data_IF_696299272434
#
_entry.id   IF_696299272434
#
_cell.length_a   1.000
_cell.length_b   1.000
_cell.length_c   1.000
_cell.angle_alpha   90.00
_cell.angle_beta   90.00
_cell.angle_gamma   90.00
#
_symmetry.space_group_name_H-M   'P 1'
#
loop_
_entity.id
_entity.type
_entity.pdbx_description
1 polymer ?
#
# COMPACT_ATOMS: atom_id res chain seq x y z
N UNK A 1 50.48 -14.53 -10.98
CA UNK A 1 50.95 -13.57 -10.19
C UNK A 1 50.01 -13.68 -9.25
N UNK A 2 49.90 -14.14 -8.27
CA UNK A 2 49.50 -14.53 -6.86
C UNK A 2 48.09 -14.19 -6.48
N UNK A 3 47.22 -15.15 -6.77
CA UNK A 3 46.07 -15.79 -5.81
C UNK A 3 46.44 -15.64 -4.13
N UNK A 4 45.25 -14.97 -3.67
CA UNK A 4 46.06 -14.54 -2.15
C UNK A 4 44.20 -15.35 -1.13
N UNK A 5 44.34 -16.56 -1.23
CA UNK A 5 43.69 -17.56 -0.39
C UNK A 5 43.27 -16.82 1.04
N UNK A 6 42.03 -16.61 1.52
CA UNK A 6 41.50 -16.81 2.74
C UNK A 6 41.21 -17.82 3.09
N UNK A 7 41.85 -18.32 4.61
CA UNK A 7 41.22 -19.38 5.12
C UNK A 7 40.56 -19.18 6.37
N UNK A 8 39.95 -19.61 6.69
CA UNK A 8 38.76 -20.26 8.16
C UNK A 8 40.13 -20.36 8.91
N UNK A 9 39.22 -19.84 10.42
CA UNK A 9 39.17 -20.31 11.93
C UNK A 9 39.41 -19.21 12.81
N UNK A 10 38.54 -18.86 13.77
CA UNK A 10 38.43 -19.34 15.19
C UNK A 10 37.26 -19.16 15.62
N UNK A 11 37.04 -20.15 16.28
CA UNK A 11 35.54 -20.81 17.24
C UNK A 11 36.66 -19.95 18.55
N UNK A 12 35.62 -19.34 19.38
CA UNK A 12 36.00 -18.66 20.77
C UNK A 12 34.07 -19.21 21.33
N UNK A 13 34.02 -19.88 21.98
CA UNK A 13 32.97 -20.20 23.13
C UNK A 13 33.13 -19.81 24.05
N UNK A 14 31.94 -19.25 25.16
CA UNK A 14 31.18 -19.47 26.41
C UNK A 14 31.02 -17.95 26.91
N UNK A 15 29.52 -18.33 27.62
CA UNK A 15 29.27 -17.27 28.54
C UNK A 15 27.89 -17.45 28.74
N UNK A 16 27.31 -18.57 29.27
CA UNK A 16 26.01 -18.75 29.89
C UNK A 16 25.51 -17.63 31.24
N UNK A 17 24.07 -17.08 30.89
CA UNK A 17 23.59 -16.37 32.08
C UNK A 17 22.25 -16.47 32.25
N UNK A 18 22.16 -17.32 33.46
CA UNK A 18 21.15 -17.77 34.12
C UNK A 18 20.36 -16.90 33.96
N UNK A 19 19.02 -17.12 34.16
CA UNK A 19 17.49 -16.58 34.55
C UNK A 19 17.69 -16.37 35.83
N UNK A 20 17.00 -15.90 36.75
CA UNK A 20 16.30 -16.39 38.06
C UNK A 20 14.39 -16.50 37.95
N UNK A 21 14.24 -17.21 38.53
CA UNK A 21 12.93 -17.92 38.32
C UNK A 21 12.12 -17.02 39.50
N UNK A 22 10.72 -17.06 38.84
CA UNK A 22 9.55 -16.47 39.20
C UNK A 22 8.86 -17.43 40.60
N UNK A 23 9.08 -16.41 41.56
CA UNK A 23 7.71 -16.74 42.84
C UNK A 23 6.79 -15.45 42.83
N UNK A 24 6.12 -15.42 43.38
CA UNK A 24 4.61 -16.65 44.52
C UNK A 24 3.86 -16.19 44.37
N UNK A 25 2.36 -16.72 44.09
CA UNK A 25 1.05 -16.18 44.27
C UNK A 25 1.21 -15.19 45.52
N UNK A 26 0.11 -14.36 45.56
CA UNK A 26 -0.87 -14.55 47.12
C UNK A 26 -2.41 -13.69 46.44
N UNK A 27 -3.71 -14.45 46.83
CA UNK A 27 -4.53 -14.04 46.53
C UNK A 27 -5.37 -13.15 47.84
N UNK A 28 -6.09 -12.23 47.82
CA UNK A 28 -7.49 -11.94 48.71
C UNK A 28 -8.35 -11.27 47.77
N UNK A 29 -9.41 -12.01 47.32
CA UNK A 29 -10.53 -11.72 48.72
C UNK A 29 -11.06 -10.46 48.26
N UNK A 30 -12.29 -10.48 48.09
CA UNK A 30 -13.84 -9.77 48.09
C UNK A 30 -13.84 -9.66 49.51
N UNK A 31 -15.01 -8.42 49.74
CA UNK A 31 -16.26 -8.49 50.12
C UNK A 31 -17.36 -7.65 49.01
N UNK A 32 -18.61 -8.01 49.83
CA UNK A 32 -19.91 -8.56 49.06
C UNK A 32 -20.54 -6.96 50.21
N UNK A 33 -21.66 -6.36 49.81
CA UNK A 33 -23.21 -6.11 50.19
C UNK A 33 -22.56 -4.28 50.79
N UNK A 34 -23.36 -4.00 50.47
CA UNK A 34 -25.14 -3.92 50.72
C UNK A 34 -25.95 -2.32 50.06
N UNK A 35 -27.12 -3.09 49.54
CA UNK A 35 -27.79 -2.13 48.90
C UNK A 35 -28.64 -0.85 49.87
N UNK A 36 -29.15 0.40 49.36
CA UNK A 36 -29.96 0.76 49.84
C UNK A 36 -30.74 1.78 49.01
N UNK A 37 -32.37 1.70 48.81
CA UNK A 37 -33.20 2.86 48.17
C UNK A 37 -33.02 4.15 48.51
N UNK A 38 -34.00 4.85 47.41
CA UNK A 38 -34.76 5.61 47.46
C UNK A 38 -34.36 7.19 46.60
N UNK A 39 -35.10 7.79 46.20
CA UNK A 39 -36.57 8.60 45.33
C UNK A 39 -35.36 9.67 44.91
N UNK A 40 -36.25 10.21 43.82
CA UNK A 40 -36.87 11.01 43.30
C UNK A 40 -36.07 12.96 43.26
N UNK A 41 -36.02 13.21 42.09
CA UNK A 41 -36.64 14.21 41.70
C UNK A 41 -35.77 14.65 40.70
N UNK A 42 -36.93 14.93 39.54
CA UNK A 42 -36.92 15.94 38.85
C UNK A 42 -35.98 16.88 37.99
N UNK A 43 -35.94 16.56 36.36
CA UNK A 43 -36.35 17.92 35.55
C UNK A 43 -35.02 18.68 35.00
N UNK A 44 -34.86 18.76 33.44
CA UNK A 44 -34.40 19.39 32.74
C UNK A 44 -33.02 19.72 32.28
N UNK A 45 -32.68 18.88 30.98
CA UNK A 45 -31.29 19.10 29.89
C UNK A 45 -31.58 18.22 28.68
N UNK A 46 -32.86 18.54 28.33
CA UNK A 46 -32.17 18.43 26.56
C UNK A 46 -31.63 19.19 26.12
N UNK A 47 -30.38 19.11 25.23
CA UNK A 47 -29.57 19.09 23.61
C UNK A 47 -28.05 19.01 23.90
N UNK A 48 -27.89 17.84 23.78
CA UNK A 48 -26.25 17.72 23.86
C UNK A 48 -26.19 16.19 23.06
N UNK A 49 -27.34 15.48 22.12
CA UNK A 49 -27.33 14.28 21.69
C UNK A 49 -27.52 14.28 20.09
N UNK A 50 -27.61 15.59 19.34
CA UNK A 50 -27.63 15.66 18.36
C UNK A 50 -26.19 15.85 17.10
N UNK A 51 -25.20 16.42 17.86
CA UNK A 51 -24.32 16.32 17.05
C UNK A 51 -22.77 15.28 16.99
N UNK A 52 -22.99 14.31 17.74
CA UNK A 52 -22.52 12.96 18.17
C UNK A 52 -22.88 12.23 16.35
N UNK A 53 -24.62 12.13 16.82
CA UNK A 53 -25.09 10.67 15.09
C UNK A 53 -24.76 11.28 14.12
N UNK A 54 -24.93 12.98 13.72
CA UNK A 54 -24.19 13.46 12.30
C UNK A 54 -23.14 13.36 11.96
N UNK A 55 -22.15 13.33 12.87
CA UNK A 55 -20.37 12.92 12.47
C UNK A 55 -20.06 11.23 12.18
N UNK A 56 -21.07 10.28 12.97
CA UNK A 56 -21.14 8.96 12.70
C UNK A 56 -21.69 8.42 11.50
N UNK A 57 -22.57 9.69 11.14
CA UNK A 57 -23.42 9.43 9.89
C UNK A 57 -22.03 9.49 8.44
N UNK A 58 -21.67 10.74 8.61
CA UNK A 58 -20.74 10.90 7.67
C UNK A 58 -19.33 9.87 7.52
N UNK A 59 -18.85 9.44 8.51
CA UNK A 59 -17.98 8.48 8.56
C UNK A 59 -18.39 7.53 7.93
N UNK A 60 -19.72 6.73 8.16
CA UNK A 60 -19.93 5.52 7.38
C UNK A 60 -20.63 5.78 5.66
N UNK A 61 -21.00 7.10 5.55
CA UNK A 61 -20.71 6.96 4.36
C UNK A 61 -19.45 6.69 3.20
N UNK A 62 -18.63 7.09 3.74
CA UNK A 62 -17.48 7.21 2.78
C UNK A 62 -17.05 6.09 2.84
N UNK A 63 -16.84 4.93 3.84
CA UNK A 63 -16.30 3.42 3.86
C UNK A 63 -17.07 2.64 3.05
N UNK A 64 -18.19 2.93 2.76
CA UNK A 64 -19.56 2.22 1.68
C UNK A 64 -18.81 2.46 0.33
N UNK A 65 -18.06 3.46 -0.02
CA UNK A 65 -17.73 3.62 -1.32
C UNK A 65 -16.49 3.15 -1.45
N UNK A 66 -16.34 2.25 -2.85
CA UNK A 66 -15.48 1.45 -3.34
C UNK A 66 -14.24 1.76 -3.98
N UNK A 67 -13.29 2.02 -3.43
CA UNK A 67 -11.49 2.63 -4.06
C UNK A 67 -10.55 1.62 -4.08
N UNK A 68 -9.80 2.14 -4.75
CA UNK A 68 -8.67 1.42 -5.04
C UNK A 68 -7.69 1.42 -4.03
N UNK A 69 -7.10 0.84 -3.26
CA UNK A 69 -6.46 0.23 -2.05
C UNK A 69 -5.07 0.10 -2.44
N UNK A 70 -4.05 0.77 -2.06
CA UNK A 70 -2.73 -0.59 -2.26
C UNK A 70 -2.52 -0.69 -0.81
N UNK A 71 -2.11 -2.42 -1.32
CA UNK A 71 -1.74 -3.43 -0.48
C UNK A 71 -0.23 -3.80 -0.30
N UNK A 72 -0.08 -4.13 0.96
CA UNK A 72 1.05 -4.48 0.64
C UNK A 72 1.22 -5.93 1.82
N UNK A 73 2.18 -6.63 0.97
CA UNK A 73 2.76 -8.11 1.60
C UNK A 73 4.00 -8.14 2.30
N UNK A 74 4.56 -8.99 2.80
CA UNK A 74 5.71 -9.36 3.27
C UNK A 74 6.51 -10.74 2.54
N UNK A 75 7.43 -10.26 2.40
CA UNK A 75 8.42 -11.95 1.63
C UNK A 75 8.26 -12.19 0.11
N UNK A 76 7.74 -11.10 -0.45
CA UNK A 76 7.39 -11.35 -1.75
C UNK A 76 6.52 -12.06 -2.36
N UNK A 77 5.06 -12.36 -1.29
CA UNK A 77 4.21 -13.30 -1.51
C UNK A 77 2.87 -12.20 -1.92
N UNK A 78 3.12 -11.01 -2.23
CA UNK A 78 2.03 -10.36 -3.44
C UNK A 78 1.22 -10.89 -4.54
N UNK A 79 1.90 -12.10 -5.26
CA UNK A 79 1.45 -12.69 -6.44
C UNK A 79 -0.02 -13.75 -5.40
N UNK A 80 0.72 -14.68 -4.56
CA UNK A 80 -0.29 -15.45 -3.48
C UNK A 80 -1.10 -14.42 -2.96
N UNK A 81 -1.04 -13.44 -2.38
CA UNK A 81 -2.00 -12.19 -1.95
C UNK A 81 -3.18 -12.38 -2.99
N UNK A 82 -2.78 -11.85 -4.87
CA UNK A 82 -3.23 -11.47 -5.52
C UNK A 82 -4.35 -12.84 -6.11
N UNK A 83 -3.75 -13.63 -5.96
CA UNK A 83 -4.33 -14.95 -6.88
C UNK A 83 -5.47 -15.74 -5.90
N UNK A 84 -5.37 -15.36 -4.74
CA UNK A 84 -6.04 -15.41 -3.48
C UNK A 84 -7.09 -14.63 -3.49
N UNK A 85 -7.61 -13.24 -3.69
CA UNK A 85 -8.53 -12.57 -3.34
C UNK A 85 -9.41 -12.18 -4.66
N UNK A 86 -8.03 -12.25 -5.57
CA UNK A 86 -8.86 -12.65 -7.42
C UNK A 86 -10.17 -13.81 -7.38
N UNK A 87 -9.59 -15.35 -6.54
CA UNK A 87 -10.47 -16.66 -6.74
C UNK A 87 -11.85 -15.77 -5.42
N UNK A 88 -11.75 -15.48 -4.87
CA UNK A 88 -12.91 -14.27 -4.04
C UNK A 88 -13.35 -13.51 -4.29
N UNK A 89 -13.25 -13.16 -5.74
CA UNK A 89 -13.90 -12.00 -6.75
C UNK A 89 -13.69 -10.75 -6.37
N UNK A 90 -12.77 -10.46 -6.30
CA UNK A 90 -12.16 -9.10 -5.01
C UNK A 90 -11.92 -9.00 -6.79
N UNK A 91 -11.79 -7.57 -7.53
CA UNK A 91 -11.29 -7.30 -8.28
C UNK A 91 -9.63 -6.77 -7.72
N UNK A 92 -8.56 -7.22 -8.39
CA UNK A 92 -7.23 -6.81 -8.06
C UNK A 92 -6.45 -6.61 -9.10
N UNK A 93 -5.29 -5.43 -8.97
CA UNK A 93 -4.19 -5.52 -9.87
C UNK A 93 -3.05 -5.69 -9.98
N UNK A 94 -2.09 -5.99 -10.16
CA UNK A 94 -1.21 -6.95 -9.56
C UNK A 94 0.54 -6.33 -11.09
N UNK A 95 0.54 -5.26 -10.48
CA UNK A 95 1.56 -4.23 -11.67
C UNK A 95 3.04 -5.52 -12.23
N UNK A 96 2.71 -6.09 -13.30
CA UNK A 96 4.30 -7.40 -13.29
C UNK A 96 4.89 -6.24 -14.77
N UNK A 97 5.89 -7.25 -15.26
CA UNK A 97 6.61 -6.73 -16.27
C UNK A 97 7.25 -8.71 -16.88
N UNK A 98 7.45 -8.38 -17.93
CA UNK A 98 7.85 -9.58 -18.93
C UNK A 98 9.67 -9.56 -18.75
N UNK A 99 10.57 -10.14 -18.42
CA UNK A 99 11.71 -10.39 -18.39
C UNK A 99 12.03 -11.03 -18.84
N UNK A 100 13.50 -11.21 -19.53
CA UNK A 100 13.86 -12.45 -20.16
C UNK A 100 15.24 -12.92 -19.15
N UNK A 101 15.06 -13.95 -19.02
CA UNK A 101 16.27 -14.54 -17.77
C UNK A 101 16.82 -15.53 -18.58
N UNK A 102 17.93 -16.09 -18.28
CA UNK A 102 19.01 -16.53 -18.40
C UNK A 102 19.17 -17.85 -16.95
N UNK A 103 18.03 -19.14 -17.52
CA UNK A 103 18.27 -20.22 -16.33
C UNK A 103 18.00 -21.60 -16.70
N UNK A 104 19.45 -21.98 -15.69
CA UNK A 104 20.10 -23.12 -16.57
C UNK A 104 20.20 -23.32 -17.58
N UNK A 105 21.15 -22.24 -17.96
CA UNK A 105 21.55 -21.51 -19.20
C UNK A 105 20.34 -21.35 -20.93
N UNK A 106 19.37 -21.81 -20.19
CA UNK A 106 17.97 -21.45 -21.56
C UNK A 106 17.58 -19.95 -21.08
N UNK A 107 17.26 -19.18 -22.00
CA UNK A 107 16.26 -18.55 -22.08
C UNK A 107 15.24 -18.57 -22.14
N UNK A 108 14.56 -18.01 -20.56
CA UNK A 108 13.13 -18.08 -20.18
C UNK A 108 12.33 -16.90 -19.55
N UNK A 109 11.53 -16.79 -19.84
CA UNK A 109 10.24 -15.22 -20.28
C UNK A 109 9.80 -15.22 -18.82
N UNK A 110 10.01 -14.57 -17.72
CA UNK A 110 9.82 -14.97 -16.70
C UNK A 110 8.95 -13.32 -15.96
N UNK A 111 7.39 -13.56 -15.54
CA UNK A 111 6.89 -12.32 -14.63
C UNK A 111 7.28 -12.28 -13.87
N UNK A 112 7.88 -10.37 -13.44
CA UNK A 112 8.23 -10.18 -12.40
C UNK A 112 7.64 -9.06 -12.19
N UNK A 113 7.45 -8.60 -10.55
CA UNK A 113 6.58 -7.57 -10.35
C UNK A 113 7.34 -6.20 -10.19
N UNK A 114 6.47 -5.31 -11.31
CA UNK A 114 7.29 -4.14 -10.88
C UNK A 114 7.21 -3.43 -9.56
N UNK A 115 6.40 -3.75 -8.73
CA UNK A 115 6.28 -2.87 -7.11
C UNK A 115 6.36 -4.13 -6.54
N UNK A 116 7.67 -4.81 -6.02
CA UNK A 116 7.75 -5.77 -5.27
C UNK A 116 7.17 -5.45 -3.37
N UNK A 117 6.34 -6.39 -3.55
CA UNK A 117 5.11 -6.56 -2.00
C UNK A 117 4.34 -5.83 -2.40
N UNK A 118 3.73 -5.23 -3.20
CA UNK A 118 2.96 -4.35 -3.56
C UNK A 118 1.94 -4.71 -4.51
N UNK A 119 0.66 -4.85 -4.63
CA UNK A 119 -0.57 -4.86 -5.52
C UNK A 119 -1.72 -3.96 -5.25
N UNK A 120 -2.52 -3.75 -6.13
CA UNK A 120 -3.91 -3.16 -6.00
C UNK A 120 -5.02 -3.68 -5.72
N UNK A 121 -6.45 -3.64 -4.93
CA UNK A 121 -7.22 -4.19 -4.68
C UNK A 121 -8.74 -3.17 -4.56
N UNK A 122 -10.02 -2.98 -5.50
CA UNK A 122 -10.71 -2.35 -5.26
C UNK A 122 -11.79 -3.17 -4.57
N UNK A 123 -12.25 -2.35 -4.06
CA UNK A 123 -13.87 -2.28 -2.65
C UNK A 123 -13.79 -1.51 -2.03
N UNK A 124 -14.98 -1.84 -0.61
CA UNK A 124 -15.10 -0.75 0.32
C UNK A 124 -13.66 -1.32 1.15
N UNK A 125 -13.58 -0.15 2.42
CA UNK A 125 -12.20 -0.33 3.07
C UNK A 125 -12.70 -1.77 3.89
N UNK A 126 -13.92 -1.68 4.44
CA UNK A 126 -14.81 -3.06 5.61
C UNK A 126 -14.48 -4.50 4.82
N UNK A 127 -14.61 -4.29 3.73
CA UNK A 127 -14.51 -5.42 2.35
C UNK A 127 -13.10 -5.55 2.73
N UNK A 128 -12.07 -5.23 2.47
CA UNK A 128 -10.58 -5.34 2.07
C UNK A 128 -10.23 -5.34 3.76
N UNK A 129 -10.71 -4.70 4.55
CA UNK A 129 -10.40 -5.28 6.40
C UNK A 129 -10.30 -6.68 6.31
N UNK A 130 -11.91 -7.41 6.30
CA UNK A 130 -11.77 -8.75 6.10
C UNK A 130 -10.74 -9.92 5.96
N UNK A 131 -10.00 -9.40 4.88
CA UNK A 131 -8.85 -10.00 4.05
C UNK A 131 -7.54 -9.90 4.92
N UNK A 132 -7.56 -8.32 5.32
CA UNK A 132 -5.97 -7.66 6.00
C UNK A 132 -6.47 -8.28 7.33
N UNK A 133 -7.32 -8.13 8.37
CA UNK A 133 -7.09 -8.70 9.81
C UNK A 133 -7.38 -9.76 9.92
N UNK A 134 -8.50 -10.70 9.29
CA UNK A 134 -9.54 -11.67 10.14
C UNK A 134 -9.40 -12.57 9.10
N UNK A 135 -8.14 -12.80 8.15
CA UNK A 135 -8.06 -14.12 7.07
C UNK A 135 -6.71 -14.75 7.50
N UNK A 136 -6.78 -16.12 8.32
CA UNK A 136 -5.93 -16.38 8.41
C UNK A 136 -4.96 -16.95 7.16
N UNK A 137 -5.47 -17.50 5.94
CA UNK A 137 -4.46 -17.22 5.10
C UNK A 137 -3.75 -16.13 4.16
N UNK A 138 -3.66 -15.39 4.83
CA UNK A 138 -2.91 -14.01 4.57
C UNK A 138 -2.70 -13.50 5.66
N UNK A 139 -1.95 -13.86 6.76
CA UNK A 139 -1.44 -13.39 7.82
C UNK A 139 -0.08 -12.23 7.51
N UNK A 140 -0.06 -12.31 6.61
CA UNK A 140 1.27 -11.25 5.84
C UNK A 140 0.70 -10.43 4.93
N UNK A 141 -0.67 -10.04 4.44
CA UNK A 141 -1.38 -8.91 4.00
C UNK A 141 -1.47 -7.57 5.20
N UNK A 142 -1.15 -6.22 4.64
CA UNK A 142 -1.85 -5.07 5.14
C UNK A 142 -2.35 -4.27 4.50
N UNK A 143 -2.74 -3.11 4.67
CA UNK A 143 -2.78 -2.00 3.72
C UNK A 143 -1.56 -1.59 3.90
N UNK A 144 -1.35 -0.52 2.66
CA UNK A 144 -0.10 0.47 2.42
C UNK A 144 -0.78 1.49 3.10
N UNK A 145 -0.03 2.18 4.11
CA UNK A 145 -0.50 3.39 5.14
C UNK A 145 0.13 4.79 4.17
N UNK A 146 -0.37 5.94 3.87
CA UNK A 146 -0.49 7.12 3.73
C UNK A 146 0.12 7.61 5.32
N UNK A 147 1.23 7.99 5.87
CA UNK A 147 1.07 9.24 7.14
C UNK A 147 1.21 10.73 6.77
N UNK A 148 -0.26 11.40 7.44
CA UNK A 148 -0.30 12.66 7.61
C UNK A 148 -0.36 12.76 9.05
N UNK A 149 -0.01 14.73 8.87
CA UNK A 149 0.33 15.13 10.16
C UNK A 149 -1.00 16.29 10.15
N UNK A 150 -1.62 15.77 11.36
CA UNK A 150 -2.66 16.58 11.52
C UNK A 150 -2.46 17.42 13.16
N UNK A 151 -1.49 18.65 12.61
CA UNK A 151 -1.35 19.61 13.96
C UNK A 151 -0.15 18.57 14.52
N UNK A 152 0.24 18.26 15.74
CA UNK A 152 1.12 17.29 16.14
C UNK A 152 0.75 15.78 16.44
N UNK A 153 -0.57 15.46 15.68
CA UNK A 153 -0.75 14.56 15.64
C UNK A 153 -0.62 13.36 14.55
N UNK A 154 0.39 12.30 14.29
CA UNK A 154 0.31 11.40 13.00
C UNK A 154 -1.01 10.26 13.07
N UNK A 155 -1.65 10.46 11.76
CA UNK A 155 -2.85 9.99 11.30
C UNK A 155 -2.34 8.95 10.07
N UNK A 156 -2.62 7.94 10.55
CA UNK A 156 -2.22 6.47 9.48
C UNK A 156 -3.59 6.53 8.74
N UNK A 157 -3.67 6.57 7.66
CA UNK A 157 -4.59 6.45 6.54
C UNK A 157 -4.58 5.03 5.35
N UNK A 158 -5.26 4.20 4.96
CA UNK A 158 -5.08 3.34 3.63
C UNK A 158 -4.77 4.20 2.54
N UNK A 159 -3.70 4.25 2.03
CA UNK A 159 -3.57 4.61 0.37
C UNK A 159 -4.91 4.26 -0.79
N UNK A 160 -5.32 5.35 -0.72
CA UNK A 160 -6.83 5.33 -2.03
C UNK A 160 -5.75 5.80 -3.05
N UNK A 161 -5.91 4.83 -4.05
CA UNK A 161 -5.30 5.32 -5.66
C UNK A 161 -6.56 5.93 -6.55
N UNK A 162 -6.49 7.25 -6.66
CA UNK A 162 -7.47 7.65 -7.54
C UNK A 162 -7.59 6.89 -9.02
N UNK A 163 -8.74 6.71 -9.49
CA UNK A 163 -9.47 5.94 -10.91
C UNK A 163 -8.43 5.96 -11.86
N UNK A 164 -8.39 7.37 -12.44
CA UNK A 164 -7.08 7.56 -13.48
C UNK A 164 -6.16 7.60 -13.64
N UNK A 165 -5.53 7.34 -12.17
CA UNK A 165 -3.84 7.00 -11.79
C UNK A 165 -3.68 5.28 -11.94
N UNK A 166 -5.03 4.83 -11.62
CA UNK A 166 -5.11 3.08 -11.94
C UNK A 166 -5.17 2.79 -13.55
N UNK A 167 -6.17 3.21 -13.93
CA UNK A 167 -6.39 3.43 -15.72
C UNK A 167 -4.84 3.60 -16.28
N UNK A 168 -4.17 5.17 -15.86
CA UNK A 168 -2.78 5.03 -16.19
C UNK A 168 -1.84 4.20 -15.77
N UNK A 169 -1.63 3.68 -14.59
CA UNK A 169 -0.67 2.40 -14.29
C UNK A 169 -0.87 1.00 -15.12
N UNK A 170 -2.35 0.80 -15.41
CA UNK A 170 -2.19 -0.47 -15.56
C UNK A 170 -1.77 -0.16 -17.49
N UNK A 171 -2.47 0.75 -18.13
CA UNK A 171 -1.64 1.15 -19.61
C UNK A 171 -0.43 1.01 -19.65
N UNK A 172 0.68 1.83 -18.59
CA UNK A 172 1.58 1.58 -18.61
C UNK A 172 2.42 -0.13 -18.26
N UNK A 173 2.07 -0.31 -17.83
CA UNK A 173 2.45 -2.22 -17.67
C UNK A 173 1.85 -2.85 -18.81
N UNK A 174 0.57 -2.50 -19.20
CA UNK A 174 0.16 -2.99 -20.69
C UNK A 174 1.06 -2.80 -21.76
N UNK A 175 1.99 -1.83 -21.86
CA UNK A 175 2.74 -1.32 -22.80
C UNK A 175 3.59 -2.16 -23.04
N UNK A 176 4.07 -2.42 -22.36
CA UNK A 176 5.22 -4.02 -22.57
C UNK A 176 7.21 -2.97 -23.17
N UNK A 177 6.85 -2.48 -22.71
CA UNK A 177 8.14 -1.31 -23.23
C UNK A 177 9.05 -1.46 -22.19
N UNK A 178 10.21 -1.66 -22.84
CA UNK A 178 11.59 -1.77 -21.96
C UNK A 178 11.93 -0.77 -21.52
N UNK A 179 11.26 0.37 -21.86
CA UNK A 179 11.76 1.62 -21.26
C UNK A 179 11.08 2.62 -20.26
N UNK A 180 10.42 1.35 -19.71
CA UNK A 180 9.76 2.61 -18.50
C UNK A 180 10.29 2.39 -17.07
N UNK A 181 10.27 3.41 -16.47
CA UNK A 181 11.02 3.80 -15.00
C UNK A 181 10.22 3.38 -13.90
N UNK A 182 10.84 3.20 -12.90
CA UNK A 182 10.09 2.72 -12.07
C UNK A 182 10.74 3.41 -10.86
N UNK A 183 10.09 4.41 -10.34
CA UNK A 183 10.65 4.90 -8.73
C UNK A 183 10.23 4.61 -7.69
N UNK A 184 10.60 4.25 -6.71
CA UNK A 184 9.75 3.71 -4.94
C UNK A 184 9.98 5.31 -4.24
N UNK A 185 10.30 6.28 -4.85
CA UNK A 185 9.94 7.79 -4.29
C UNK A 185 9.40 8.57 -4.94
N UNK A 186 8.57 9.45 -4.42
CA UNK A 186 7.72 10.22 -5.10
C UNK A 186 9.18 10.83 -5.99
N UNK A 187 9.52 11.06 -7.45
CA UNK A 187 10.34 11.95 -7.62
C UNK A 187 9.52 13.30 -7.69
N UNK A 188 10.78 14.30 -7.43
CA UNK A 188 9.83 15.56 -7.35
C UNK A 188 9.86 16.50 -8.95
N UNK A 189 10.71 16.13 -9.15
CA UNK A 189 10.57 16.35 -10.96
C UNK A 189 9.72 16.07 -11.93
N UNK A 190 8.70 15.24 -11.01
CA UNK A 190 7.48 14.89 -11.50
C UNK A 190 6.01 15.81 -10.77
N UNK A 191 6.30 16.12 -9.52
CA UNK A 191 5.72 16.82 -8.77
C UNK A 191 5.72 18.20 -9.35
N UNK A 192 5.80 18.58 -10.07
CA UNK A 192 6.28 20.25 -10.83
C UNK A 192 5.75 20.27 -12.07
N UNK A 193 5.57 19.35 -12.92
CA UNK A 193 5.07 19.02 -14.64
C UNK A 193 3.66 19.46 -14.59
N UNK A 194 3.73 19.77 -16.12
CA UNK A 194 2.16 19.81 -16.37
C UNK A 194 1.06 19.14 -16.43
N UNK A 195 0.03 18.72 -15.81
CA UNK A 195 -0.74 17.95 -15.97
C UNK A 195 -0.64 17.55 -17.80
N UNK A 196 -0.85 16.40 -18.54
CA UNK A 196 -1.56 15.65 -19.42
C UNK A 196 -1.74 14.72 -20.11
N UNK A 197 -2.62 14.45 -20.77
CA UNK A 197 -3.07 13.29 -21.47
C UNK A 197 -2.49 12.71 -22.86
N UNK A 198 -1.93 11.76 -22.54
CA UNK A 198 -1.60 11.22 -24.18
C UNK A 198 -2.74 10.33 -24.85
N UNK A 199 -2.34 11.31 -26.35
CA UNK A 199 -3.40 11.13 -27.17
C UNK A 199 -3.77 9.29 -28.53
N UNK A 200 -2.17 9.78 -27.92
CA UNK A 200 -1.71 8.64 -29.01
C UNK A 200 -0.69 7.61 -28.96
N UNK A 201 -0.20 6.80 -29.51
CA UNK A 201 0.73 5.74 -29.47
C UNK A 201 0.44 4.95 -28.15
N UNK A 202 1.26 4.28 -27.73
CA UNK A 202 1.34 2.53 -27.15
C UNK A 202 0.54 3.23 -25.69
N UNK A 203 0.73 4.82 -25.40
CA UNK A 203 0.75 5.14 -23.86
C UNK A 203 -0.69 5.59 -23.94
N UNK A 204 -1.49 5.63 -24.82
CA UNK A 204 -2.58 6.46 -25.38
C UNK A 204 -3.48 6.21 -23.95
N UNK A 205 -4.14 7.35 -23.68
CA UNK A 205 -5.20 7.13 -22.56
C UNK A 205 -4.59 7.16 -21.34
N UNK A 206 -3.19 7.96 -20.98
CA UNK A 206 -2.18 7.96 -19.71
C UNK A 206 -2.43 9.22 -19.25
N UNK A 207 -2.72 9.39 -18.35
CA UNK A 207 -2.97 10.92 -17.92
C UNK A 207 -1.74 10.75 -16.71
N UNK A 208 -0.87 12.08 -16.35
CA UNK A 208 0.28 12.20 -15.63
C UNK A 208 1.25 13.60 -16.07
N UNK A 209 1.68 13.29 -15.37
CA UNK A 209 2.48 14.92 -15.48
C UNK A 209 3.72 14.66 -16.12
N UNK A 210 3.94 15.83 -17.50
CA UNK A 210 4.80 15.97 -17.77
C UNK A 210 6.14 16.44 -17.88
N UNK A 211 7.43 15.63 -18.26
CA UNK A 211 8.57 16.02 -17.60
C UNK A 211 9.69 15.07 -18.28
N UNK A 212 10.76 16.13 -18.77
CA UNK A 212 11.97 15.41 -18.79
C UNK A 212 13.10 15.03 -18.16
N UNK A 213 13.46 13.79 -18.37
CA UNK A 213 14.36 12.74 -17.51
C UNK A 213 14.82 12.06 -18.63
N UNK A 214 15.89 11.90 -17.86
CA UNK A 214 17.11 11.08 -19.09
C UNK A 214 17.38 11.87 -20.17
N UNK A 215 17.36 12.88 -20.16
CA UNK A 215 17.50 13.65 -22.11
C UNK A 215 16.25 13.19 -22.85
N UNK A 216 14.55 12.75 -21.85
CA UNK A 216 13.67 12.22 -22.94
C UNK A 216 12.22 12.69 -22.06
N UNK A 217 11.33 13.69 -23.47
CA UNK A 217 10.04 13.84 -21.98
C UNK A 217 9.17 12.06 -22.13
N UNK A 218 8.66 11.99 -20.88
CA UNK A 218 8.02 11.31 -20.18
C UNK A 218 7.21 11.24 -19.48
N UNK A 219 5.97 10.67 -19.30
CA UNK A 219 5.03 11.17 -19.01
C UNK A 219 4.49 10.54 -17.45
N UNK A 220 4.94 10.93 -15.94
CA UNK A 220 5.19 10.53 -14.92
C UNK A 220 3.56 10.33 -14.43
N UNK A 221 3.09 8.99 -13.71
CA UNK A 221 1.94 8.46 -13.13
C UNK A 221 2.79 8.42 -11.87
N UNK A 222 2.21 9.38 -10.92
CA UNK A 222 2.32 9.42 -9.20
C UNK A 222 1.34 8.47 -8.49
N UNK A 223 1.73 7.11 -7.84
CA UNK A 223 0.89 7.02 -7.24
C UNK A 223 1.45 7.15 -5.14
N UNK A 224 0.29 8.07 -4.92
CA UNK A 224 0.67 8.91 -3.61
C UNK A 224 2.38 8.74 -3.31
N UNK A 225 2.81 8.92 -2.18
CA UNK A 225 3.94 9.18 -2.15
C UNK A 225 4.89 7.62 -2.21
N UNK A 226 4.29 6.13 -2.58
CA UNK A 226 4.56 5.22 -2.37
C UNK A 226 5.65 5.22 -4.00
N UNK A 227 5.20 5.01 -4.98
CA UNK A 227 5.76 5.15 -6.38
C UNK A 227 5.58 6.06 -7.58
N UNK A 228 6.39 6.55 -8.31
CA UNK A 228 6.24 7.29 -10.04
C UNK A 228 6.50 5.86 -11.08
N UNK A 229 5.90 5.89 -11.67
CA UNK A 229 5.91 5.07 -13.31
C UNK A 229 6.08 6.53 -13.98
N UNK A 230 7.17 6.51 -15.11
CA UNK A 230 7.55 7.33 -16.23
C UNK A 230 7.29 6.72 -17.19
N UNK A 231 6.16 6.47 -18.40
CA UNK A 231 6.81 6.07 -19.67
C UNK A 231 7.63 6.10 -20.42
N UNK A 232 8.35 5.45 -21.34
CA UNK A 232 8.73 5.47 -22.07
C UNK A 232 9.06 7.21 -22.69
N UNK A 233 9.71 7.79 -23.90
CA UNK A 233 9.68 8.75 -24.77
C UNK A 233 7.92 8.73 -25.25
N UNK A 234 7.51 9.97 -25.23
CA UNK A 234 6.36 10.49 -25.46
C UNK A 234 6.55 11.67 -26.57
N UNK A 235 6.17 11.63 -27.51
CA UNK A 235 6.64 12.62 -28.62
C UNK A 235 5.07 13.87 -28.00
N UNK A 236 5.54 15.46 -28.39
CA UNK A 236 5.08 16.23 -27.78
C UNK A 236 3.75 16.88 -28.97
N UNK A 237 3.86 16.09 -29.92
CA UNK A 237 2.28 15.76 -30.83
C UNK A 237 1.17 14.67 -30.07
N UNK A 238 1.96 14.43 -29.11
CA UNK A 238 0.99 13.57 -28.60
C UNK A 238 0.43 13.62 -27.26
N UNK A 239 0.97 14.78 -26.61
CA UNK A 239 0.33 15.05 -25.70
C UNK A 239 -0.64 16.60 -25.49
N UNK A 240 -1.63 16.07 -25.19
CA UNK A 240 -2.59 17.04 -24.64
C UNK A 240 -2.63 17.76 -23.39
N UNK A 241 -2.83 19.29 -23.21
CA UNK A 241 -2.74 19.50 -21.52
C UNK A 241 -4.21 19.25 -21.12
N UNK A 242 -4.19 19.19 -20.09
CA UNK A 242 -5.40 18.98 -19.03
C UNK A 242 -4.75 20.06 -18.11
N UNK A 243 -6.07 21.19 -17.84
CA UNK A 243 -6.27 21.77 -16.77
C UNK A 243 -6.83 21.66 -15.33
#
# INVERSE_FOLDING_TARGET
MKVDEWTSEDVHTSGGGEFPPCAGLTSNALPEAQSTVAAESSQTGVSTRNAHIASKSKVQKEDEIPHWYALRTTYGREKKAYDYMTAKGITAFYPTTHVVKLIKGKRKVVTESRLPNIFFAYGTEEQLKTFVYDNVNLPFLRFYYRHEHVGSRAIKTPLIVPKYQMESLKIICEAEASDIIVSFSSVPNFQTGQMVRVVDGAFKGVIGRVKRWQGQQRVGVIIGDMATFATAYVPSAFLEKID
#
